data_IF_852058738640
#
_entry.id   IF_852058738640
#
_cell.length_a   1.000
_cell.length_b   1.000
_cell.length_c   1.000
_cell.angle_alpha   90.00
_cell.angle_beta   90.00
_cell.angle_gamma   90.00
#
_symmetry.space_group_name_H-M   'P 1'
#
loop_
_entity.id
_entity.type
_entity.pdbx_description
1 polymer ?
#
# COMPACT_ATOMS: atom_id res chain seq x y z
N UNK A 1 41.77 -39.46 -8.51
CA UNK A 1 40.34 -39.00 -8.25
C UNK A 1 39.99 -38.22 -6.79
N UNK A 2 40.07 -36.61 -6.85
CA UNK A 2 40.80 -36.33 -5.20
C UNK A 2 39.41 -35.09 -5.02
N UNK A 3 38.42 -35.06 -5.45
CA UNK A 3 37.12 -34.12 -5.13
C UNK A 3 36.30 -34.64 -4.74
N UNK A 4 36.03 -33.94 -3.78
CA UNK A 4 34.75 -34.32 -2.63
C UNK A 4 34.51 -35.09 -1.63
N UNK A 5 35.92 -35.16 -0.64
CA UNK A 5 35.06 -36.45 0.77
C UNK A 5 34.95 -35.35 1.95
N UNK A 6 35.30 -34.03 1.75
CA UNK A 6 35.07 -32.94 2.82
C UNK A 6 33.82 -32.48 3.45
N UNK A 7 32.44 -32.74 2.23
CA UNK A 7 31.18 -31.97 2.78
C UNK A 7 30.72 -33.02 3.52
N UNK A 8 31.22 -34.41 3.99
CA UNK A 8 30.33 -35.83 4.35
C UNK A 8 30.90 -36.43 6.32
N UNK A 9 31.49 -34.59 6.38
CA UNK A 9 32.15 -35.07 7.65
C UNK A 9 30.88 -34.72 8.85
N UNK A 10 30.60 -36.09 9.38
CA UNK A 10 29.33 -36.05 10.16
C UNK A 10 29.80 -34.58 11.60
N UNK A 11 28.49 -34.18 11.78
CA UNK A 11 28.53 -32.80 12.55
C UNK A 11 27.53 -33.17 13.95
N UNK A 12 27.91 -33.00 15.33
CA UNK A 12 26.69 -33.01 16.29
C UNK A 12 26.06 -32.18 15.92
N UNK A 13 24.48 -31.93 16.62
CA UNK A 13 24.18 -30.43 16.17
C UNK A 13 23.31 -30.57 17.83
N UNK A 14 23.22 -29.53 18.70
CA UNK A 14 22.90 -29.17 20.04
C UNK A 14 21.64 -28.15 19.05
N UNK A 15 20.89 -28.57 19.65
CA UNK A 15 19.31 -27.39 19.72
C UNK A 15 19.08 -27.84 21.19
N UNK A 16 19.44 -27.24 22.25
CA UNK A 16 19.62 -26.96 24.03
C UNK A 16 19.26 -28.61 24.05
N UNK A 17 17.90 -28.65 24.01
CA UNK A 17 17.39 -29.72 25.08
C UNK A 17 18.03 -30.70 24.14
N UNK A 18 18.01 -30.67 22.65
CA UNK A 18 17.95 -31.73 21.70
C UNK A 18 19.31 -32.20 21.25
N UNK A 19 20.14 -33.10 20.90
CA UNK A 19 21.49 -33.52 20.55
C UNK A 19 21.19 -34.49 19.51
N UNK A 20 21.40 -34.46 18.45
CA UNK A 20 21.29 -34.99 17.04
C UNK A 20 22.94 -35.66 16.92
N UNK A 21 23.06 -36.58 16.61
CA UNK A 21 25.15 -36.76 16.44
C UNK A 21 24.20 -37.41 14.99
N UNK A 22 26.26 -37.34 14.62
CA UNK A 22 26.11 -37.97 13.13
C UNK A 22 25.56 -37.26 11.81
N UNK A 23 25.22 -35.99 11.32
CA UNK A 23 24.84 -35.39 10.87
C UNK A 23 25.72 -35.12 9.36
N UNK A 24 25.36 -35.39 8.37
CA UNK A 24 26.50 -34.84 7.60
C UNK A 24 26.05 -32.93 7.52
N UNK A 25 27.04 -32.25 7.28
CA UNK A 25 27.18 -31.05 7.46
C UNK A 25 26.04 -30.20 6.10
N UNK A 26 26.07 -30.86 5.27
CA UNK A 26 25.31 -29.66 3.64
C UNK A 26 24.04 -30.17 4.22
N UNK A 27 23.67 -31.05 5.12
CA UNK A 27 22.01 -30.76 5.67
C UNK A 27 21.85 -29.77 6.71
N UNK A 28 22.89 -29.50 7.58
CA UNK A 28 22.41 -28.22 7.95
C UNK A 28 22.61 -27.15 7.89
N UNK A 29 23.36 -27.18 6.69
CA UNK A 29 23.25 -26.16 5.64
C UNK A 29 22.26 -25.58 5.28
N UNK A 30 21.72 -26.23 4.30
CA UNK A 30 20.59 -26.36 3.62
C UNK A 30 18.94 -25.81 4.75
N UNK A 31 19.25 -26.81 5.70
CA UNK A 31 18.17 -26.20 6.61
C UNK A 31 18.32 -24.75 7.20
N UNK A 32 19.23 -24.61 7.55
CA UNK A 32 19.52 -23.07 7.93
C UNK A 32 19.04 -21.99 6.69
N UNK A 33 19.52 -22.26 5.70
CA UNK A 33 19.09 -21.58 4.68
C UNK A 33 17.43 -21.63 4.19
N UNK A 34 16.82 -23.04 4.69
CA UNK A 34 15.58 -22.76 4.30
C UNK A 34 14.77 -22.39 5.51
N UNK A 35 15.19 -22.19 6.72
CA UNK A 35 14.73 -21.72 8.13
C UNK A 35 14.39 -20.44 7.67
N UNK A 36 15.75 -19.77 7.33
CA UNK A 36 16.23 -18.17 6.72
C UNK A 36 14.60 -17.79 5.92
N UNK A 37 14.91 -18.43 4.66
CA UNK A 37 13.74 -18.48 3.89
C UNK A 37 12.56 -18.21 4.10
N UNK A 38 12.25 -19.09 5.15
CA UNK A 38 10.83 -19.28 5.77
C UNK A 38 10.37 -18.01 6.58
N UNK A 39 11.37 -17.50 7.36
CA UNK A 39 11.16 -16.39 8.44
C UNK A 39 10.96 -15.20 7.60
N UNK A 40 11.90 -15.52 7.04
CA UNK A 40 11.82 -13.97 5.78
C UNK A 40 10.43 -14.30 5.03
N UNK A 41 9.87 -15.01 4.69
CA UNK A 41 8.71 -15.10 4.20
C UNK A 41 7.81 -14.89 5.15
N UNK A 42 7.88 -15.29 6.48
CA UNK A 42 6.52 -14.41 7.51
C UNK A 42 6.92 -13.35 7.43
N UNK A 43 7.57 -12.83 8.06
CA UNK A 43 8.16 -11.36 8.08
C UNK A 43 7.32 -10.30 6.96
N UNK A 44 7.38 -10.74 5.86
CA UNK A 44 6.97 -10.68 4.60
C UNK A 44 5.50 -10.34 4.77
N UNK A 45 4.80 -11.70 4.78
CA UNK A 45 3.49 -11.43 4.89
C UNK A 45 2.47 -10.85 6.05
N UNK A 46 3.18 -10.79 7.18
CA UNK A 46 2.47 -10.25 8.30
C UNK A 46 3.10 -8.60 7.60
N UNK A 47 4.29 -7.95 7.26
CA UNK A 47 3.94 -6.38 6.31
C UNK A 47 2.83 -6.74 5.38
N UNK A 48 2.87 -7.93 4.47
CA UNK A 48 2.00 -7.14 3.73
C UNK A 48 0.16 -7.31 3.74
N UNK A 49 0.29 -8.29 4.90
CA UNK A 49 -1.35 -7.73 5.15
C UNK A 49 -1.57 -6.47 5.96
N UNK A 50 -0.97 -5.93 7.21
CA UNK A 50 -0.28 -5.03 7.77
C UNK A 50 -0.66 -3.49 6.01
N UNK A 51 -0.15 -3.60 5.70
CA UNK A 51 0.18 -2.58 3.81
C UNK A 51 -1.62 -2.68 3.56
N UNK A 52 -1.90 -4.54 2.70
CA UNK A 52 -3.27 -3.86 2.34
C UNK A 52 -4.15 -3.95 3.55
N UNK A 53 -4.07 -3.79 4.74
CA UNK A 53 -5.12 -3.09 5.41
C UNK A 53 -4.58 -1.65 5.36
N UNK A 54 -4.03 -1.04 5.30
CA UNK A 54 -3.56 0.10 5.22
C UNK A 54 -3.73 0.81 3.95
N UNK A 55 -3.82 -0.11 2.75
CA UNK A 55 -3.59 0.41 1.23
C UNK A 55 -5.40 0.28 1.37
N UNK A 56 -6.38 -0.44 1.87
CA UNK A 56 -8.00 -0.66 2.34
C UNK A 56 -8.29 0.66 2.63
N UNK A 57 -7.13 0.97 3.86
CA UNK A 57 -8.12 1.90 4.35
C UNK A 57 -7.88 3.43 3.62
N UNK A 58 -6.62 4.02 3.15
CA UNK A 58 -6.32 4.89 1.89
C UNK A 58 -7.19 5.49 1.03
N UNK A 59 -7.56 3.91 0.44
CA UNK A 59 -8.52 3.73 -0.29
C UNK A 59 -9.67 3.95 -0.11
N UNK A 60 -10.17 4.10 1.01
CA UNK A 60 -11.60 4.73 0.95
C UNK A 60 -11.74 6.14 1.63
N UNK A 61 -10.61 6.65 1.98
CA UNK A 61 -9.69 7.93 2.17
C UNK A 61 -9.96 8.87 0.69
N UNK A 62 -9.05 7.89 -0.22
CA UNK A 62 -8.89 8.73 -1.76
C UNK A 62 -10.46 8.65 -2.09
N UNK A 63 -11.09 7.85 -1.50
CA UNK A 63 -12.96 7.98 -2.39
C UNK A 63 -13.81 8.81 -1.72
N UNK A 64 -13.44 8.74 -0.33
CA UNK A 64 -14.02 10.43 -0.01
C UNK A 64 -14.27 11.49 -0.86
N UNK A 65 -12.41 11.70 -0.40
CA UNK A 65 -11.57 12.61 -1.08
C UNK A 65 -12.03 13.24 -2.51
N UNK A 66 -12.17 12.45 -3.55
CA UNK A 66 -12.76 12.90 -5.01
C UNK A 66 -14.55 13.20 -4.74
N UNK A 67 -15.36 12.35 -3.67
CA UNK A 67 -16.50 12.76 -3.84
C UNK A 67 -16.77 13.85 -3.49
N UNK A 68 -16.02 14.48 -2.24
CA UNK A 68 -15.38 16.18 -1.91
C UNK A 68 -15.31 16.84 -2.59
N UNK A 69 -14.25 16.92 -3.54
CA UNK A 69 -13.79 17.73 -4.87
C UNK A 69 -15.30 17.55 -5.89
N UNK A 70 -15.67 16.52 -5.67
CA UNK A 70 -17.10 16.84 -7.03
C UNK A 70 -17.95 17.56 -6.35
N UNK A 71 -18.60 17.63 -5.21
CA UNK A 71 -19.31 18.61 -4.54
C UNK A 71 -18.96 19.75 -4.34
N UNK A 72 -17.77 19.79 -4.01
CA UNK A 72 -17.25 21.40 -4.17
C UNK A 72 -17.24 22.17 -5.62
N UNK A 73 -16.91 21.08 -7.12
CA UNK A 73 -17.17 21.74 -8.06
C UNK A 73 -18.67 21.86 -8.46
N UNK A 74 -19.70 21.33 -7.89
CA UNK A 74 -20.66 21.28 -8.16
C UNK A 74 -21.46 22.39 -7.53
N UNK A 75 -20.72 22.93 -6.17
CA UNK A 75 -20.89 23.84 -5.51
C UNK A 75 -20.89 25.25 -6.27
N UNK A 76 -19.46 25.20 -6.52
CA UNK A 76 -19.02 26.38 -7.32
C UNK A 76 -19.22 26.88 -8.97
N UNK A 77 -19.76 25.43 -9.74
CA UNK A 77 -20.60 25.77 -10.97
C UNK A 77 -22.15 26.45 -10.83
N UNK A 78 -22.78 26.23 -9.64
CA UNK A 78 -23.97 26.34 -9.14
C UNK A 78 -23.90 28.23 -8.60
N UNK A 79 -22.65 28.38 -8.36
CA UNK A 79 -22.13 29.42 -7.67
C UNK A 79 -22.28 30.55 -8.95
N UNK A 80 -21.65 29.92 -9.60
CA UNK A 80 -21.16 30.68 -11.19
C UNK A 80 -22.51 31.20 -12.02
N UNK A 81 -22.98 29.97 -12.42
CA UNK A 81 -24.68 29.99 -12.45
C UNK A 81 -25.71 30.74 -12.19
N UNK A 82 -25.27 31.00 -10.58
CA UNK A 82 -26.12 32.20 -9.51
C UNK A 82 -25.57 33.58 -9.46
N UNK A 83 -24.71 33.55 -9.70
CA UNK A 83 -23.66 35.26 -9.99
C UNK A 83 -24.02 35.51 -11.75
N UNK A 84 -24.28 34.53 -12.16
CA UNK A 84 -24.24 35.19 -13.66
C UNK A 84 -25.75 35.59 -14.38
N UNK A 85 -27.32 34.57 -13.53
CA UNK A 85 -28.80 35.15 -13.61
C UNK A 85 -28.22 36.95 -12.60
N UNK A 86 -27.72 36.59 -11.33
CA UNK A 86 -27.81 37.81 -10.67
C UNK A 86 -27.59 39.00 -11.16
N UNK A 87 -26.20 38.57 -11.92
CA UNK A 87 -25.54 40.01 -13.03
C UNK A 87 -26.55 40.40 -14.18
N UNK A 88 -27.13 39.30 -14.84
CA UNK A 88 -28.33 39.56 -16.00
C UNK A 88 -29.24 40.57 -15.02
N UNK A 89 -29.93 39.44 -13.59
CA UNK A 89 -31.24 40.43 -13.74
C UNK A 89 -30.81 41.72 -12.93
N UNK A 90 -29.71 42.17 -12.70
CA UNK A 90 -29.40 43.41 -11.98
C UNK A 90 -28.63 43.90 -13.33
N UNK A 91 -28.91 43.59 -14.34
CA UNK A 91 -28.05 44.19 -15.62
C UNK A 91 -29.12 45.19 -16.61
N UNK A 92 -30.78 45.20 -16.26
CA UNK A 92 -31.82 45.51 -17.32
C UNK A 92 -32.36 46.22 -16.84
N UNK A 93 -32.18 47.30 -16.62
CA UNK A 93 -32.57 48.67 -16.24
C UNK A 93 -31.96 49.49 -17.29
N UNK A 94 -32.21 49.29 -19.07
CA UNK A 94 -32.09 50.39 -19.62
C UNK A 94 -32.71 51.65 -19.54
N UNK A 95 -32.15 52.36 -18.49
CA UNK A 95 -32.09 53.77 -18.50
C UNK A 95 -32.65 54.48 -20.12
N UNK A 96 -33.25 54.07 -20.65
CA UNK A 96 -34.11 55.06 -21.59
C UNK A 96 -34.19 56.32 -21.41
N UNK A 97 -33.00 57.57 -21.87
CA UNK A 97 -32.51 58.43 -21.55
C UNK A 97 -33.35 59.09 -23.31
N UNK A 98 -34.42 58.79 -23.54
CA UNK A 98 -34.69 60.09 -24.54
C UNK A 98 -36.21 59.64 -24.47
N UNK A 99 -36.58 60.03 -24.35
CA UNK A 99 -38.07 60.74 -24.21
C UNK A 99 -38.11 62.19 -24.35
N UNK A 100 -38.37 63.13 -25.67
CA UNK A 100 -38.74 64.66 -25.43
C UNK A 100 -37.70 65.31 -25.09
#
# INVERSE_FOLDING_TARGET
MYVSRFNFTPVTINLGFYTIPDIPLFYVIIGALLTGLVISYLVYLVRSISTSFAFRGKNKEIKKEKDEVLELTKRVHQLELENEKLKHESGDTPKDTNSL
#
